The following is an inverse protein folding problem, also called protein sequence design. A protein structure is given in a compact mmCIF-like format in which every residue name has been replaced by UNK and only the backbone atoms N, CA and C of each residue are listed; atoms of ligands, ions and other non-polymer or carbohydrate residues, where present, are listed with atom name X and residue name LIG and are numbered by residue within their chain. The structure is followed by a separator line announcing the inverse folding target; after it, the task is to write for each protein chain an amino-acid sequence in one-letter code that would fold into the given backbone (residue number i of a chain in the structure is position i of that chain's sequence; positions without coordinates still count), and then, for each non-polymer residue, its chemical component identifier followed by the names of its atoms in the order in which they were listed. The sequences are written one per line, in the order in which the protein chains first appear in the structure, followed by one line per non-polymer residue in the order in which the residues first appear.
data_IF_271176632075
#
_entry.id   IF_271176632075
#
_cell.length_a   1.000
_cell.length_b   1.000
_cell.length_c   1.000
_cell.angle_alpha   90.00
_cell.angle_beta   90.00
_cell.angle_gamma   90.00
#
_symmetry.space_group_name_H-M   'P 1'
#
loop_
_entity.id
_entity.type
_entity.pdbx_description
1 polymer ?
#
# COMPACT_ATOMS: atom_id res chain seq x y z
N UNK A 1 -3.78 13.31 -14.30
CA UNK A 1 -2.66 12.12 -14.22
C UNK A 1 -1.79 11.82 -15.61
N UNK A 2 -0.54 11.76 -15.07
CA UNK A 2 0.50 11.52 -16.34
C UNK A 2 0.41 10.11 -17.47
N UNK A 3 0.38 10.02 -18.57
CA UNK A 3 0.28 9.42 -19.41
C UNK A 3 1.06 7.65 -18.52
N UNK A 4 0.65 6.68 -18.39
CA UNK A 4 1.93 5.36 -17.78
C UNK A 4 1.72 5.62 -16.27
N UNK A 5 0.53 6.42 -15.69
CA UNK A 5 0.45 6.69 -14.38
C UNK A 5 -0.68 6.81 -13.91
N UNK A 6 -1.69 6.14 -14.35
CA UNK A 6 -3.33 5.68 -14.71
C UNK A 6 -4.00 4.72 -13.77
N UNK A 7 -3.01 3.90 -13.54
CA UNK A 7 -3.34 2.82 -12.63
C UNK A 7 -2.38 2.59 -11.55
N UNK A 8 -2.60 1.53 -10.70
CA UNK A 8 -1.91 1.26 -9.29
C UNK A 8 -0.45 0.74 -9.47
N UNK A 9 0.11 -0.15 -10.26
CA UNK A 9 1.17 -0.10 -10.01
C UNK A 9 1.84 0.85 -11.23
N UNK A 10 1.22 1.03 -11.92
CA UNK A 10 2.17 2.70 -13.09
C UNK A 10 2.11 3.77 -12.04
N UNK A 11 1.08 3.87 -10.98
CA UNK A 11 1.28 5.40 -9.70
C UNK A 11 2.16 5.26 -9.47
N UNK A 12 2.33 3.65 -8.47
CA UNK A 12 3.76 3.20 -7.83
C UNK A 12 5.27 3.74 -8.54
N UNK A 13 5.03 2.69 -9.65
CA UNK A 13 6.51 3.27 -10.47
C UNK A 13 6.72 4.77 -10.86
N UNK A 14 5.70 5.51 -10.91
CA UNK A 14 6.24 6.98 -11.35
C UNK A 14 6.52 7.71 -10.14
N UNK A 15 5.91 7.66 -8.66
CA UNK A 15 6.37 7.83 -7.53
C UNK A 15 8.00 7.52 -7.01
N UNK A 16 7.79 6.08 -7.09
CA UNK A 16 9.16 5.38 -6.82
C UNK A 16 10.07 5.62 -7.42
N UNK A 17 10.26 5.76 -9.06
CA UNK A 17 11.20 5.62 -10.25
C UNK A 17 11.59 6.94 -11.02
N UNK A 18 10.79 7.71 -10.78
CA UNK A 18 10.07 9.50 -11.48
C UNK A 18 9.83 9.07 -12.97
N UNK A 19 9.88 7.68 -13.09
CA UNK A 19 9.24 7.44 -14.97
C UNK A 19 7.30 6.82 -15.16
N UNK A 20 7.11 7.31 -16.27
CA UNK A 20 5.50 6.53 -16.67
C UNK A 20 6.15 4.78 -16.88
N UNK A 21 5.65 3.97 -16.13
CA UNK A 21 5.36 3.03 -16.53
C UNK A 21 4.55 2.20 -17.95
N UNK A 22 5.65 1.45 -18.79
CA UNK A 22 5.37 0.71 -19.77
C UNK A 22 5.50 -0.07 -20.02
N UNK A 23 4.50 -1.20 -20.03
CA UNK A 23 4.87 -2.44 -20.18
C UNK A 23 5.45 -3.15 -21.49
N UNK A 24 5.80 -4.16 -22.04
CA UNK A 24 5.76 -4.95 -22.71
C UNK A 24 4.59 -5.76 -23.46
N UNK A 25 4.13 -6.01 -22.40
CA UNK A 25 2.93 -6.88 -23.31
C UNK A 25 1.57 -5.90 -22.88
N UNK A 26 0.26 -6.05 -23.41
CA UNK A 26 -0.86 -5.28 -23.31
C UNK A 26 -1.59 -5.89 -21.88
N UNK A 27 -1.09 -6.70 -21.45
CA UNK A 27 -1.94 -6.67 -20.07
C UNK A 27 -0.67 -6.30 -19.42
N UNK A 28 -0.94 -5.35 -18.44
CA UNK A 28 -0.25 -4.54 -17.53
C UNK A 28 -0.51 -5.72 -16.28
N UNK A 29 -1.46 -6.14 -15.94
CA UNK A 29 -1.69 -7.10 -14.53
C UNK A 29 -0.83 -8.27 -15.03
N UNK A 30 -0.14 -8.54 -15.91
CA UNK A 30 0.63 -9.86 -15.92
C UNK A 30 2.20 -9.39 -15.79
N UNK A 31 2.78 -8.45 -15.90
CA UNK A 31 3.59 -7.87 -15.82
C UNK A 31 4.54 -8.33 -14.81
N UNK A 32 5.38 -8.95 -15.00
CA UNK A 32 6.13 -9.61 -13.91
C UNK A 32 5.78 -10.71 -12.88
N UNK A 33 4.07 -11.29 -13.49
CA UNK A 33 3.59 -12.23 -13.01
C UNK A 33 4.27 -13.75 -13.22
N UNK A 34 4.87 -14.02 -13.92
CA UNK A 34 6.14 -15.06 -14.70
C UNK A 34 7.21 -15.01 -14.29
N UNK A 35 7.62 -14.42 -13.22
CA UNK A 35 8.68 -13.98 -13.01
C UNK A 35 10.01 -13.35 -13.20
N UNK A 36 9.44 -12.78 -14.39
CA UNK A 36 10.14 -11.66 -14.93
C UNK A 36 10.71 -10.41 -14.00
N UNK A 37 12.24 -10.61 -14.34
CA UNK A 37 12.45 -8.62 -13.73
C UNK A 37 11.25 -7.56 -13.68
N UNK A 38 11.44 -6.65 -13.12
CA UNK A 38 10.48 -5.97 -13.34
C UNK A 38 11.31 -4.56 -13.49
N UNK A 39 11.81 -3.70 -14.46
CA UNK A 39 12.44 -2.65 -14.26
C UNK A 39 13.86 -2.70 -13.78
N UNK A 40 14.49 -4.06 -13.57
CA UNK A 40 15.84 -3.87 -13.57
C UNK A 40 17.26 -3.01 -13.70
N UNK A 41 16.86 -2.55 -14.35
CA UNK A 41 17.67 -1.31 -14.77
C UNK A 41 17.40 -0.14 -14.54
N UNK A 42 16.47 0.27 -13.32
CA UNK A 42 15.60 1.70 -12.87
C UNK A 42 16.35 1.75 -11.39
N UNK A 43 17.24 2.47 -11.51
CA UNK A 43 17.03 2.92 -9.46
C UNK A 43 16.38 3.65 -9.16
N UNK A 44 15.40 3.05 -7.69
CA UNK A 44 14.42 3.85 -7.57
C UNK A 44 14.67 4.36 -6.07
N UNK A 45 13.41 5.65 -5.41
CA UNK A 45 13.46 5.33 -4.39
C UNK A 45 13.78 4.49 -3.12
N UNK A 46 13.28 3.31 -3.23
CA UNK A 46 13.43 2.18 -2.39
C UNK A 46 14.82 1.77 -2.50
N UNK A 47 15.57 1.69 -4.07
CA UNK A 47 16.97 1.45 -4.32
C UNK A 47 17.79 1.78 -3.28
N UNK A 48 17.43 3.36 -3.41
CA UNK A 48 18.32 4.64 -2.61
C UNK A 48 18.26 4.74 -1.05
N UNK A 49 16.76 4.14 -0.32
CA UNK A 49 16.68 4.19 1.36
C UNK A 49 17.51 2.60 1.39
N UNK A 50 17.11 1.60 0.88
CA UNK A 50 17.56 0.46 1.13
C UNK A 50 19.61 1.12 1.41
N UNK A 51 20.48 1.30 0.17
CA UNK A 51 21.66 1.43 0.41
C UNK A 51 21.82 2.50 1.63
N UNK A 52 20.77 3.61 1.60
CA UNK A 52 21.15 4.16 2.93
C UNK A 52 20.96 4.08 4.25
N UNK A 53 20.53 2.42 4.39
CA UNK A 53 20.26 1.80 5.48
C UNK A 53 19.13 1.36 6.25
N UNK A 54 17.69 2.07 5.53
CA UNK A 54 16.59 2.00 6.13
C UNK A 54 15.78 0.63 5.41
N UNK A 55 15.12 0.52 7.23
CA UNK A 55 14.19 -1.07 7.08
C UNK A 55 13.15 -0.75 6.13
N UNK A 56 12.68 -1.15 5.02
CA UNK A 56 11.31 -0.88 3.82
C UNK A 56 10.44 -2.01 4.41
N UNK A 57 9.29 -1.10 4.45
CA UNK A 57 8.07 -2.19 4.30
C UNK A 57 7.20 -1.77 3.57
N UNK A 58 6.40 -2.63 2.59
CA UNK A 58 5.42 -2.01 1.85
C UNK A 58 3.79 -2.89 2.71
N UNK A 59 2.71 -2.40 2.81
CA UNK A 59 1.40 -2.94 3.20
C UNK A 59 0.66 -2.56 2.17
N UNK A 60 -0.23 -3.57 1.71
CA UNK A 60 -1.55 -4.03 1.00
C UNK A 60 -2.54 -4.63 1.19
N UNK A 61 -3.70 -3.91 1.10
CA UNK A 61 -5.20 -4.49 1.73
C UNK A 61 -5.31 -5.47 0.79
N UNK A 62 -4.42 -6.12 -0.20
CA UNK A 62 -5.22 -6.75 -1.40
C UNK A 62 -3.82 -7.94 -1.56
N UNK A 63 -4.08 -9.11 -2.53
CA UNK A 63 -2.78 -9.61 -3.02
C UNK A 63 -1.89 -8.73 -3.68
N UNK A 64 -0.64 -8.77 -3.18
CA UNK A 64 0.39 -8.41 -3.44
C UNK A 64 0.92 -8.78 -4.96
N UNK A 65 1.10 -9.73 -5.44
CA UNK A 65 1.33 -10.30 -6.25
C UNK A 65 0.44 -9.93 -7.93
N UNK A 66 -1.03 -9.13 -7.36
CA UNK A 66 -1.55 -8.43 -8.57
C UNK A 66 -1.05 -7.34 -9.25
N UNK A 67 -0.50 -6.85 -10.73
CA UNK A 67 0.10 -6.32 -11.41
C UNK A 67 1.76 -6.37 -11.18
N UNK A 68 2.11 -7.59 -10.76
CA UNK A 68 3.64 -7.26 -10.60
C UNK A 68 4.06 -6.26 -9.63
N UNK A 69 3.30 -6.00 -8.15
CA UNK A 69 3.70 -5.53 -7.19
C UNK A 69 4.92 -5.95 -6.57
N UNK A 70 4.57 -7.30 -6.52
CA UNK A 70 5.64 -7.99 -5.27
C UNK A 70 6.89 -8.05 -5.68
N UNK A 71 6.74 -8.52 -7.09
CA UNK A 71 8.41 -8.68 -8.29
C UNK A 71 9.39 -7.20 -8.03
N UNK A 72 8.18 -5.76 -8.46
CA UNK A 72 9.11 -4.84 -8.72
C UNK A 72 9.53 -4.50 -7.22
N UNK A 73 8.87 -4.45 -5.94
CA UNK A 73 9.45 -3.91 -4.59
C UNK A 73 10.61 -5.04 -4.38
N UNK A 74 10.26 -6.04 -4.21
CA UNK A 74 11.24 -7.08 -3.84
C UNK A 74 13.03 -6.61 -4.74
N UNK A 75 12.65 -6.33 -5.92
CA UNK A 75 13.68 -6.64 -6.61
C UNK A 75 14.18 -4.69 -6.62
N UNK A 76 13.62 -3.86 -6.02
CA UNK A 76 14.49 -2.50 -5.85
C UNK A 76 14.44 -2.52 -4.03
N UNK A 77 14.70 -3.82 -3.03
CA UNK A 77 15.22 -3.03 -1.96
C UNK A 77 14.08 -3.02 -0.73
N UNK A 78 13.13 -3.53 -1.28
CA UNK A 78 11.92 -3.86 -0.24
C UNK A 78 12.03 -4.84 0.99
N UNK A 79 12.44 -4.77 2.37
CA UNK A 79 12.84 -5.63 3.46
C UNK A 79 11.38 -6.81 3.67
N UNK A 80 10.23 -5.90 3.51
CA UNK A 80 9.15 -6.64 4.42
C UNK A 80 7.96 -6.31 3.24
N UNK A 81 7.15 -7.12 2.97
CA UNK A 81 5.58 -7.77 2.16
C UNK A 81 4.63 -7.63 3.22
N UNK A 82 3.28 -6.50 3.68
CA UNK A 82 2.58 -7.45 4.10
C UNK A 82 1.26 -7.01 3.33
N UNK A 83 0.56 -8.04 3.07
CA UNK A 83 -0.71 -8.20 2.43
C UNK A 83 -1.95 -8.71 3.21
N UNK A 84 -2.82 -9.30 2.25
CA UNK A 84 -4.04 -10.04 2.81
C UNK A 84 -3.50 -11.39 3.37
N UNK A 85 -2.61 -11.82 2.64
CA UNK A 85 -2.45 -13.08 3.25
C UNK A 85 -1.30 -13.27 4.21
N UNK A 86 -0.89 -11.80 4.89
CA UNK A 86 0.11 -11.84 5.35
C UNK A 86 -0.35 -11.64 6.99
N UNK A 87 -1.71 -11.12 6.64
CA UNK A 87 -2.75 -10.35 7.68
C UNK A 87 -3.56 -11.57 8.20
N UNK A 88 -4.11 -12.88 7.28
CA UNK A 88 -4.26 -13.60 7.79
C UNK A 88 -3.52 -14.76 8.76
N UNK A 89 -2.51 -14.50 8.33
CA UNK A 89 -0.97 -15.35 8.82
C UNK A 89 -1.20 -14.79 10.36
N UNK A 90 -1.04 -13.74 10.58
CA UNK A 90 -0.93 -12.82 11.74
C UNK A 90 -1.82 -12.66 12.58
N UNK A 91 -2.76 -13.23 12.47
CA UNK A 91 -4.49 -12.91 13.00
C UNK A 91 -5.12 -11.72 12.79
N UNK A 92 -4.72 -10.58 11.94
CA UNK A 92 -5.34 -9.67 12.14
C UNK A 92 -6.55 -9.71 11.33
N UNK A 93 -7.23 -10.71 10.83
CA UNK A 93 -8.57 -10.97 10.01
C UNK A 93 -8.60 -12.79 9.92
N UNK A 94 -9.22 -13.24 10.14
CA UNK A 94 -10.36 -14.65 9.89
C UNK A 94 -9.08 -14.81 8.74
N UNK A 95 -8.85 -16.18 8.77
CA UNK A 95 -7.97 -17.34 7.35
C UNK A 95 -9.06 -17.14 5.92
N UNK A 96 -10.51 -17.17 6.23
CA UNK A 96 -11.55 -17.36 5.11
C UNK A 96 -11.66 -15.64 4.59
N UNK A 97 -11.32 -14.70 5.46
CA UNK A 97 -11.73 -13.11 5.26
C UNK A 97 -11.20 -12.82 4.04
N UNK A 98 -12.57 -12.14 3.28
CA UNK A 98 -11.77 -11.32 2.25
C UNK A 98 -13.19 -10.19 1.88
N UNK A 99 -13.20 -9.48 1.59
CA UNK A 99 -13.89 -8.43 1.26
C UNK A 99 -13.33 -7.37 0.32
N UNK A 100 -14.43 -7.35 -1.05
CA UNK A 100 -13.93 -6.03 -1.97
C UNK A 100 -12.88 -6.73 -2.55
N UNK A 101 -11.86 -6.13 -2.47
CA UNK A 101 -10.25 -6.33 -3.44
C UNK A 101 -9.28 -7.29 -2.14
N UNK A 102 -9.60 -7.74 -0.97
CA UNK A 102 -8.81 -8.44 -0.04
C UNK A 102 -9.51 -8.01 1.64
N UNK A 103 -8.60 -6.80 2.31
CA UNK A 103 -8.99 -6.28 3.52
C UNK A 103 -9.28 -5.04 3.42
N UNK A 104 -10.37 -4.61 4.18
CA UNK A 104 -10.68 -3.11 3.86
C UNK A 104 -9.78 -2.04 4.71
N UNK A 105 -9.79 -0.92 4.46
CA UNK A 105 -8.43 0.03 5.31
C UNK A 105 -9.19 0.13 6.65
N UNK A 106 -9.90 -0.40 6.88
CA UNK A 106 -10.47 -0.41 8.57
C UNK A 106 -9.07 -1.43 9.35
N UNK A 107 -9.28 -2.97 8.64
CA UNK A 107 -8.00 -3.91 9.42
C UNK A 107 -6.68 -3.39 9.14
N UNK A 108 -6.24 -2.81 7.65
CA UNK A 108 -5.08 -2.14 6.85
C UNK A 108 -4.50 -1.23 7.79
N UNK A 109 -5.53 -0.04 8.11
CA UNK A 109 -4.65 0.86 9.09
C UNK A 109 -4.12 -0.09 10.62
N UNK A 110 -5.16 -0.97 11.36
CA UNK A 110 -5.22 -1.39 12.68
C UNK A 110 -3.66 -2.30 12.41
N UNK A 111 -3.42 -2.62 11.15
CA UNK A 111 -2.05 -3.85 11.40
C UNK A 111 -1.18 -2.88 11.01
N UNK A 112 -1.28 -1.78 9.71
CA UNK A 112 -0.01 -0.65 9.62
C UNK A 112 0.18 -0.06 10.88
N UNK A 113 -0.60 0.12 12.07
CA UNK A 113 0.27 0.52 13.33
C UNK A 113 0.62 -0.38 14.05
N UNK A 114 0.59 -1.72 14.21
CA UNK A 114 1.13 -2.49 14.41
C UNK A 114 2.74 -2.78 14.14
N UNK A 115 2.35 -2.97 13.13
CA UNK A 115 3.72 -2.77 12.18
C UNK A 115 4.92 -1.52 12.17
N UNK A 116 4.10 -0.40 12.10
CA UNK A 116 4.97 0.95 12.03
C UNK A 116 5.64 0.82 13.61
N UNK A 117 4.79 0.14 14.90
CA UNK A 117 5.12 -0.06 16.03
C UNK A 117 6.16 -0.67 16.01
N UNK A 118 6.50 -1.88 15.67
CA UNK A 118 7.34 -2.94 15.80
C UNK A 118 8.82 -2.17 15.22
N UNK A 119 8.33 -1.84 13.62
CA UNK A 119 9.98 -0.87 12.97
C UNK A 119 10.20 0.83 13.74
N UNK A 120 9.49 0.69 14.35
CA UNK A 120 10.61 1.71 15.41
C UNK A 120 10.61 1.55 16.50
N UNK A 121 11.10 0.13 16.90
CA UNK A 121 11.60 -0.36 17.94
C UNK A 121 13.10 -0.72 17.14
N UNK A 122 13.41 -1.05 16.17
CA UNK A 122 14.46 -1.17 15.19
C UNK A 122 15.48 0.19 15.40
N UNK A 123 16.82 -0.36 15.79
CA UNK A 123 18.09 0.32 15.70
C UNK A 123 18.22 1.00 14.23
N UNK A 124 17.19 1.20 13.46
CA UNK A 124 17.64 2.20 12.20
C UNK A 124 16.69 2.56 11.65
N UNK A 125 16.49 3.52 10.44
CA UNK A 125 15.60 4.78 10.25
C UNK A 125 14.23 3.42 9.33
N UNK A 126 13.59 3.71 9.48
CA UNK A 126 12.50 2.99 8.57
C UNK A 126 11.86 3.55 7.58
N UNK A 127 11.25 3.09 6.66
CA UNK A 127 10.37 3.43 5.36
C UNK A 127 9.38 2.54 5.33
N UNK A 128 7.97 3.29 5.73
CA UNK A 128 6.31 2.47 5.72
C UNK A 128 5.71 2.92 4.02
N UNK A 129 5.44 2.13 3.40
CA UNK A 129 4.98 2.74 2.30
C UNK A 129 3.62 1.78 2.55
N UNK A 130 2.70 2.33 2.20
CA UNK A 130 0.98 1.85 2.21
C UNK A 130 -0.19 2.43 0.87
N UNK A 131 -0.80 0.92 0.69
CA UNK A 131 -1.62 1.44 -0.70
C UNK A 131 -2.55 1.06 -0.05
N UNK A 132 -3.99 2.02 0.26
CA UNK A 132 -5.42 1.67 0.73
C UNK A 132 -6.02 1.17 -0.48
N UNK A 133 -7.72 0.75 -0.03
CA UNK A 133 -8.30 -0.30 -1.38
C UNK A 133 -9.65 0.67 -1.18
N UNK A 134 -10.17 0.72 -0.31
CA UNK A 134 -12.07 1.08 -0.06
C UNK A 134 -12.14 2.02 -1.06
N UNK A 135 -11.36 3.07 -1.55
CA UNK A 135 -12.01 4.29 -2.90
C UNK A 135 -11.20 3.51 -4.57
N UNK A 136 -11.23 2.11 -4.11
CA UNK A 136 -11.22 1.40 -5.80
C UNK A 136 -12.18 1.45 -6.40
N UNK A 137 -12.42 2.30 -7.78
CA UNK A 137 -13.27 1.95 -8.44
C UNK A 137 -13.72 0.90 -8.42
N UNK A 138 -15.05 0.86 -9.27
CA UNK A 138 -16.36 1.41 -9.12
C UNK A 138 -16.74 1.24 -7.65
N UNK A 139 -17.13 2.46 -7.09
CA UNK A 139 -18.23 2.42 -6.14
C UNK A 139 -17.46 2.75 -4.52
N UNK A 140 -16.61 1.91 -4.64
CA UNK A 140 -15.34 1.95 -2.99
C UNK A 140 -15.99 1.17 -2.38
N UNK A 141 -15.70 0.92 -1.14
CA UNK A 141 -16.20 -0.39 -0.38
C UNK A 141 -16.61 0.55 1.13
N UNK A 142 -17.62 0.24 1.78
CA UNK A 142 -18.20 0.80 2.96
C UNK A 142 -18.29 -0.08 3.64
N UNK A 143 -16.42 0.12 4.99
CA UNK A 143 -16.88 -0.50 6.08
C UNK A 143 -17.51 -0.02 6.96
N UNK A 144 -17.79 -0.73 8.20
CA UNK A 144 -18.43 -0.33 9.35
C UNK A 144 -18.44 1.07 10.08
N UNK A 145 -17.74 1.43 10.11
CA UNK A 145 -16.98 3.12 10.15
C UNK A 145 -17.56 4.09 9.14
N UNK A 146 -17.99 3.61 8.18
CA UNK A 146 -18.54 4.44 7.22
C UNK A 146 -19.92 5.29 7.71
N UNK A 147 -20.51 6.67 7.91
CA UNK A 147 -21.88 6.95 8.38
C UNK A 147 -22.40 7.24 6.79
N UNK A 148 -23.64 6.76 6.99
CA UNK A 148 -25.15 7.14 5.62
C UNK A 148 -24.25 8.48 5.28
N UNK A 149 -24.14 8.75 3.94
CA UNK A 149 -23.62 10.08 3.43
C UNK A 149 -25.24 11.01 2.75
N UNK A 150 -25.05 12.25 3.13
CA UNK A 150 -26.60 13.04 2.95
C UNK A 150 -26.41 13.32 1.86
N UNK A 151 -25.82 13.09 0.77
CA UNK A 151 -25.95 12.56 -0.98
C UNK A 151 -26.12 11.92 -1.39
N UNK A 152 -26.42 10.33 -0.77
CA UNK A 152 -26.74 9.10 -1.35
C UNK A 152 -26.26 8.28 -2.18
N UNK A 153 -24.99 8.77 -2.46
CA UNK A 153 -23.94 8.00 -3.33
C UNK A 153 -23.35 7.23 -2.51
N UNK A 154 -23.38 6.18 -2.69
CA UNK A 154 -22.19 5.13 -2.33
C UNK A 154 -20.58 5.52 -2.51
N UNK A 155 -20.09 6.31 -3.07
CA UNK A 155 -18.85 6.33 -3.74
C UNK A 155 -18.51 7.68 -2.79
N UNK A 156 -19.39 8.75 -2.48
CA UNK A 156 -18.92 9.58 -2.15
C UNK A 156 -19.16 9.09 -0.28
N UNK A 157 -19.43 8.65 -0.30
CA UNK A 157 -19.42 7.79 1.57
C UNK A 157 -18.31 7.31 1.32
N UNK A 158 -17.56 6.19 0.51
CA UNK A 158 -16.00 5.58 0.49
C UNK A 158 -15.29 6.61 0.88
N UNK A 159 -14.82 7.60 -0.25
CA UNK A 159 -14.02 8.92 -0.12
C UNK A 159 -14.48 9.25 1.27
N UNK A 160 -15.44 9.45 1.50
CA UNK A 160 -15.36 10.72 2.88
C UNK A 160 -14.95 9.87 4.36
N UNK A 161 -15.32 8.88 4.40
CA UNK A 161 -14.80 7.22 5.15
C UNK A 161 -13.70 7.51 5.42
N UNK A 162 -13.01 7.02 3.82
CA UNK A 162 -11.58 6.93 4.04
C UNK A 162 -10.42 8.26 3.80
N UNK A 163 -10.74 9.12 3.68
CA UNK A 163 -10.41 10.25 4.00
C UNK A 163 -10.59 10.79 5.86
N UNK A 164 -11.34 9.96 6.27
CA UNK A 164 -11.55 10.36 8.01
C UNK A 164 -10.42 9.25 8.76
N UNK A 165 -10.89 8.14 7.93
CA UNK A 165 -9.62 7.05 8.56
C UNK A 165 -7.81 7.55 8.34
N UNK A 166 -7.94 8.15 7.07
CA UNK A 166 -6.81 8.74 7.05
C UNK A 166 -5.88 9.77 7.86
N UNK A 167 -7.09 10.67 8.08
CA UNK A 167 -6.74 11.54 9.15
C UNK A 167 -6.67 11.26 10.53
N UNK A 168 -7.23 9.96 11.01
CA UNK A 168 -7.15 9.51 12.31
C UNK A 168 -5.63 8.63 12.37
N UNK A 169 -5.36 8.42 11.15
CA UNK A 169 -3.95 7.49 11.35
C UNK A 169 -2.72 8.44 11.20
N UNK A 170 -3.11 9.66 10.63
CA UNK A 170 -1.63 10.20 10.10
C UNK A 170 -1.80 11.47 12.11
N UNK A 171 -2.76 11.52 12.40
CA UNK A 171 -3.09 11.51 13.99
C UNK A 171 -2.23 10.87 14.89
N UNK A 172 -2.86 9.85 14.65
CA UNK A 172 -1.99 9.00 15.46
C UNK A 172 -0.77 8.78 15.07
N UNK A 173 -0.05 8.84 14.29
CA UNK A 173 1.68 9.17 13.81
C UNK A 173 2.32 10.30 14.38
N UNK A 174 1.23 11.05 14.59
CA UNK A 174 1.64 12.23 15.18
C UNK A 174 1.99 12.85 16.31
N UNK A 175 1.18 11.55 17.29
CA UNK A 175 1.42 11.55 18.66
C UNK A 175 1.95 9.95 19.25
N UNK A 176 3.05 9.44 18.34
CA UNK A 176 4.20 8.66 18.59
C UNK A 176 5.45 9.37 18.93
N UNK A 177 6.28 8.39 19.79
CA UNK A 177 8.06 9.12 20.12
C UNK A 177 8.30 9.40 18.99
N UNK A 178 8.32 8.66 18.12
CA UNK A 178 8.89 8.32 16.51
C UNK A 178 8.70 9.58 15.72
N UNK A 179 7.35 10.51 15.99
CA UNK A 179 7.11 11.03 14.86
C UNK A 179 8.07 12.45 15.13
N UNK A 180 9.05 13.17 15.80
CA UNK A 180 10.00 14.04 15.88
C UNK A 180 11.19 13.79 14.96
N UNK A 181 11.05 13.12 14.34
CA UNK A 181 12.14 11.94 13.27
C UNK A 181 11.81 11.90 12.38
N UNK A 182 10.39 11.89 12.05
CA UNK A 182 9.45 11.64 11.06
C UNK A 182 9.43 12.45 9.90
N UNK A 183 9.50 12.17 8.73
CA UNK A 183 8.78 13.23 7.37
C UNK A 183 8.09 12.48 6.64
#
# INVERSE_FOLDING_TARGET
TTKGATWTIGSMVAQTAGIPLKTPTEDVNQYGASGEDFLPGVTTLTDILHDAGYIQALMVGSDVRFGGRKVYFEQHGMDAIYDLYTARKDGIIPKNYFVWWGMEDLHLFRYAKEKITELAQADAPFAFTMLTVDTHHVGGYQCELCEESKSGESYDQSISCSSRQVAEFVTWIQQQPFYENTT
#
